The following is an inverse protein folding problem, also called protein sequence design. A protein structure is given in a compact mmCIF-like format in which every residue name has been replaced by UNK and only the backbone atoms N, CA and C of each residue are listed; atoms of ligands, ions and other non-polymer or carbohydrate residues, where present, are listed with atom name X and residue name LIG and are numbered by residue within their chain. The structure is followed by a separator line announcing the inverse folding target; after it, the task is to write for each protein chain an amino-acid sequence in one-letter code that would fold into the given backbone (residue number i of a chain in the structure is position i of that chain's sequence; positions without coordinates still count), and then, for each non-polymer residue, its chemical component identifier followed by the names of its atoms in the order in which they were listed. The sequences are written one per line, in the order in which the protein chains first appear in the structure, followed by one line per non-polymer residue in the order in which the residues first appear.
data_IF_417474274185
#
_entry.id   IF_417474274185
#
_cell.length_a   1.000
_cell.length_b   1.000
_cell.length_c   1.000
_cell.angle_alpha   90.00
_cell.angle_beta   90.00
_cell.angle_gamma   90.00
#
_symmetry.space_group_name_H-M   'P 1'
#
loop_
_entity.id
_entity.type
_entity.pdbx_description
1 polymer ?
#
# COMPACT_ATOMS: atom_id res chain seq x y z
N UNK A 1 22.86 6.41 -16.26
CA UNK A 1 22.07 5.30 -15.85
C UNK A 1 20.25 5.76 -15.37
N UNK A 2 20.85 6.91 -14.32
CA UNK A 2 18.98 7.04 -13.75
C UNK A 2 18.48 7.98 -14.29
N UNK A 3 18.89 8.49 -15.85
CA UNK A 3 18.06 9.06 -16.93
C UNK A 3 17.04 8.29 -16.93
N UNK A 4 17.09 6.80 -17.16
CA UNK A 4 16.11 6.08 -17.83
C UNK A 4 15.03 5.58 -16.86
N UNK A 5 15.73 5.68 -15.20
CA UNK A 5 14.66 5.10 -14.57
C UNK A 5 13.53 6.28 -14.42
N UNK A 6 14.15 7.72 -13.95
CA UNK A 6 13.16 9.06 -14.07
C UNK A 6 12.57 8.96 -15.37
N UNK A 7 12.80 8.45 -16.56
CA UNK A 7 11.24 8.59 -17.68
C UNK A 7 11.12 7.79 -17.56
N UNK A 8 11.44 6.33 -17.10
CA UNK A 8 10.54 5.14 -17.22
C UNK A 8 8.86 6.10 -15.51
N UNK A 9 9.77 6.57 -14.52
CA UNK A 9 8.70 7.13 -13.75
C UNK A 9 8.20 8.50 -14.04
N UNK A 10 8.91 9.16 -14.74
CA UNK A 10 7.79 10.55 -15.79
C UNK A 10 6.56 9.89 -16.87
N UNK A 11 6.66 8.70 -17.25
CA UNK A 11 6.16 8.53 -18.42
C UNK A 11 4.27 8.08 -17.42
N UNK A 12 4.69 7.18 -16.18
CA UNK A 12 3.70 6.25 -15.64
C UNK A 12 2.99 7.67 -14.82
N UNK A 13 3.42 8.84 -14.67
CA UNK A 13 2.54 10.19 -13.92
C UNK A 13 1.53 10.66 -15.28
N UNK A 14 1.55 9.68 -16.20
CA UNK A 14 0.22 10.77 -17.37
C UNK A 14 -0.59 9.63 -17.62
N UNK A 15 -0.56 8.10 -16.63
CA UNK A 15 -1.68 7.86 -16.46
C UNK A 15 -2.92 8.54 -15.47
N UNK A 16 -3.59 8.55 -15.96
CA UNK A 16 -4.85 8.87 -15.04
C UNK A 16 -5.31 8.35 -13.56
N UNK A 17 -4.70 8.72 -12.52
CA UNK A 17 -5.15 8.05 -11.52
C UNK A 17 -3.58 7.32 -10.50
N UNK A 18 -2.63 8.11 -10.34
CA UNK A 18 -1.44 7.43 -9.38
C UNK A 18 -2.19 6.96 -8.11
N UNK A 19 -1.36 5.23 -8.26
CA UNK A 19 -2.30 4.29 -7.07
C UNK A 19 -1.09 5.33 -5.72
N UNK A 20 -0.30 6.09 -5.80
CA UNK A 20 0.46 6.63 -4.64
C UNK A 20 -1.19 7.69 -4.11
N UNK A 21 -1.38 8.37 -4.69
CA UNK A 21 -2.44 9.42 -4.36
C UNK A 21 -3.48 8.89 -4.00
N UNK A 22 -3.71 7.86 -4.79
CA UNK A 22 -5.24 6.79 -4.29
C UNK A 22 -4.67 6.58 -2.49
N UNK A 23 -3.68 6.32 -2.26
CA UNK A 23 -3.14 5.05 -1.05
C UNK A 23 -3.43 6.81 0.15
N UNK A 24 -3.23 7.80 0.03
CA UNK A 24 -3.46 8.73 0.63
C UNK A 24 -4.28 8.96 0.90
N UNK A 25 -5.46 9.21 0.22
CA UNK A 25 -6.86 8.82 0.14
C UNK A 25 -7.58 7.60 0.85
N UNK A 26 -7.12 6.76 0.43
CA UNK A 26 -7.09 5.36 1.51
C UNK A 26 -7.08 5.63 3.12
N UNK A 27 -5.98 6.06 3.31
CA UNK A 27 -5.01 6.23 4.42
C UNK A 27 -6.02 7.32 4.98
N UNK A 28 -6.95 8.50 4.28
CA UNK A 28 -8.01 9.37 4.93
C UNK A 28 -9.27 8.72 5.36
N UNK A 29 -9.95 8.16 4.76
CA UNK A 29 -11.00 6.96 4.70
C UNK A 29 -11.07 6.63 5.90
N UNK A 30 -9.56 5.57 6.27
CA UNK A 30 -9.54 4.85 7.52
C UNK A 30 -9.44 5.58 8.92
N UNK A 31 -8.42 6.82 8.94
CA UNK A 31 -8.24 7.69 9.37
C UNK A 31 -9.73 8.10 9.42
N UNK A 32 -10.75 8.70 9.16
CA UNK A 32 -11.84 9.18 9.27
C UNK A 32 -12.96 8.11 10.13
N UNK A 33 -12.90 7.07 9.31
CA UNK A 33 -13.76 6.15 10.69
C UNK A 33 -13.14 5.85 11.82
N UNK A 34 -11.62 5.61 11.65
CA UNK A 34 -11.43 5.87 13.17
C UNK A 34 -11.70 6.50 14.23
N UNK A 35 -11.57 7.69 13.65
CA UNK A 35 -11.98 8.68 14.56
C UNK A 35 -13.08 9.00 14.62
N UNK A 36 -14.11 8.86 13.77
CA UNK A 36 -16.19 8.72 14.44
C UNK A 36 -16.03 7.90 14.88
N UNK A 37 -15.52 6.69 15.25
CA UNK A 37 -15.85 5.47 16.41
C UNK A 37 -15.41 5.99 17.58
N UNK A 38 -14.38 6.73 17.45
CA UNK A 38 -13.58 6.53 19.31
C UNK A 38 -13.65 8.48 19.69
N UNK A 39 -13.96 9.37 18.49
CA UNK A 39 -14.38 10.55 19.62
C UNK A 39 -14.93 10.80 20.61
N UNK A 40 -16.05 9.67 20.52
CA UNK A 40 -17.38 10.29 22.30
C UNK A 40 -17.54 8.98 22.43
N UNK A 41 -16.13 8.35 22.57
CA UNK A 41 -16.15 7.05 23.98
C UNK A 41 -15.78 7.72 25.21
N UNK A 42 -16.81 6.98 26.38
CA UNK A 42 -16.53 7.51 27.59
C UNK A 42 -14.81 6.82 27.97
N UNK A 43 -14.51 7.20 29.62
CA UNK A 43 -13.42 6.12 29.61
C UNK A 43 -13.82 4.88 30.10
N UNK A 44 -15.11 4.65 30.59
CA UNK A 44 -15.69 2.45 30.68
C UNK A 44 -15.41 2.39 29.18
N UNK A 45 -16.03 3.00 27.84
CA UNK A 45 -15.76 2.31 26.70
C UNK A 45 -14.15 1.82 26.33
N UNK A 46 -13.46 3.15 26.66
CA UNK A 46 -12.32 2.83 25.86
C UNK A 46 -11.72 1.59 27.16
N UNK A 47 -11.47 1.85 28.19
CA UNK A 47 -10.94 0.85 28.75
C UNK A 47 -11.45 -0.81 28.62
N UNK A 48 -13.15 -1.01 28.56
CA UNK A 48 -13.46 -2.28 28.09
C UNK A 48 -12.89 -2.39 26.40
N UNK A 49 -13.22 -1.58 25.36
CA UNK A 49 -12.76 -2.19 24.32
C UNK A 49 -11.14 -2.31 24.14
N UNK A 50 -10.34 -2.54 25.05
CA UNK A 50 -8.77 -2.60 25.02
C UNK A 50 -8.05 -1.10 24.47
N UNK A 51 -8.53 -0.03 23.91
CA UNK A 51 -8.75 1.16 23.66
C UNK A 51 -7.66 2.19 24.06
N UNK A 52 -7.52 2.11 25.87
CA UNK A 52 -6.85 2.57 26.13
C UNK A 52 -5.39 2.43 26.08
N UNK A 53 -4.67 1.62 25.82
CA UNK A 53 -3.18 1.47 25.54
C UNK A 53 -2.95 2.68 24.46
N UNK A 54 -3.99 3.52 23.33
CA UNK A 54 -3.81 3.94 22.22
C UNK A 54 -3.99 5.13 22.84
N UNK A 55 -5.21 5.77 23.88
CA UNK A 55 -5.64 7.15 24.50
C UNK A 55 -4.62 7.79 25.29
N UNK A 56 -3.55 6.86 26.06
CA UNK A 56 -2.62 7.33 27.12
C UNK A 56 -1.70 8.31 26.24
N UNK A 57 -1.23 8.12 24.94
CA UNK A 57 -0.18 8.43 24.05
C UNK A 57 -0.87 9.66 23.45
N UNK A 58 -2.01 9.18 22.82
CA UNK A 58 -2.43 9.79 21.31
C UNK A 58 -3.54 10.72 21.86
N UNK A 59 -4.76 10.35 22.71
CA UNK A 59 -5.89 11.05 22.91
C UNK A 59 -6.61 10.62 21.99
N UNK A 60 -7.19 11.83 21.10
CA UNK A 60 -8.35 11.19 19.86
C UNK A 60 -7.03 11.56 18.81
N UNK A 61 -5.56 12.05 18.47
CA UNK A 61 -4.81 11.69 17.83
C UNK A 61 -4.39 10.54 16.66
N UNK A 62 -4.22 10.42 15.60
CA UNK A 62 -4.66 9.21 15.12
C UNK A 62 -2.74 9.12 14.50
N UNK A 63 -2.39 8.29 14.92
CA UNK A 63 -0.81 8.36 14.01
C UNK A 63 -0.08 7.03 13.31
N UNK A 64 0.34 6.87 12.09
CA UNK A 64 0.36 6.19 11.22
C UNK A 64 1.73 5.08 12.16
N UNK A 65 1.01 3.65 12.24
CA UNK A 65 1.93 2.45 13.11
C UNK A 65 1.09 1.89 12.61
N UNK A 66 1.63 0.27 12.69
CA UNK A 66 1.23 -1.07 12.40
C UNK A 66 0.56 -0.74 13.45
N UNK A 67 -0.17 -2.43 13.74
CA UNK A 67 -1.38 -3.18 14.34
C UNK A 67 -0.62 -3.54 15.92
N UNK A 68 0.66 -3.81 15.25
CA UNK A 68 1.60 -4.53 16.36
C UNK A 68 2.58 -3.37 16.94
N UNK A 69 2.32 -2.23 16.87
CA UNK A 69 3.25 -0.76 17.63
C UNK A 69 3.94 -0.66 16.88
N UNK A 70 4.28 -1.02 15.53
CA UNK A 70 5.62 -0.73 15.02
C UNK A 70 4.92 0.63 14.35
N UNK A 71 5.93 1.83 14.64
CA UNK A 71 5.79 2.72 13.94
C UNK A 71 6.07 2.67 13.05
N UNK A 72 5.41 4.09 12.04
CA UNK A 72 5.73 3.87 10.57
C UNK A 72 7.38 4.30 10.43
N UNK A 73 7.93 4.20 9.54
CA UNK A 73 9.69 4.03 9.33
C UNK A 73 9.98 4.01 7.81
N UNK A 74 10.56 4.69 7.25
CA UNK A 74 11.24 4.59 5.90
C UNK A 74 12.12 3.15 5.72
N UNK A 75 12.56 2.76 6.99
CA UNK A 75 13.67 1.62 7.20
C UNK A 75 12.88 0.34 6.88
N UNK A 76 11.14 0.12 7.13
CA UNK A 76 10.72 -1.21 7.07
C UNK A 76 10.23 -1.17 5.08
N UNK A 77 10.37 0.08 4.65
CA UNK A 77 10.10 -0.43 2.90
C UNK A 77 11.14 -1.45 2.49
N UNK A 78 10.09 -1.96 1.59
CA UNK A 78 10.71 -2.86 0.94
C UNK A 78 11.13 -3.18 -0.28
N UNK A 79 11.34 -1.53 -1.04
CA UNK A 79 11.78 -0.81 -2.43
C UNK A 79 13.57 -1.23 -2.41
N UNK A 80 13.60 -1.98 -3.67
CA UNK A 80 14.97 -1.79 -4.00
C UNK A 80 15.71 -1.18 -5.20
N UNK A 81 14.57 -0.45 -5.80
CA UNK A 81 14.88 0.34 -6.88
C UNK A 81 15.25 -0.76 -8.28
N UNK A 82 14.76 -1.63 -8.54
CA UNK A 82 14.44 -2.56 -9.57
C UNK A 82 13.20 -2.76 -9.82
N UNK A 83 12.54 -2.19 -10.88
CA UNK A 83 10.84 -1.90 -11.16
C UNK A 83 10.52 -3.36 -11.24
N UNK A 84 11.35 -4.67 -11.38
CA UNK A 84 10.55 -6.15 -11.55
C UNK A 84 10.14 -6.58 -10.20
N UNK A 85 11.18 -6.16 -9.42
CA UNK A 85 11.22 -6.68 -7.98
C UNK A 85 10.41 -5.73 -7.25
N UNK A 86 10.11 -4.38 -7.37
CA UNK A 86 9.04 -3.35 -6.59
C UNK A 86 7.95 -3.11 -6.79
N UNK A 87 7.44 -3.81 -8.41
CA UNK A 87 5.96 -4.01 -8.94
C UNK A 87 5.56 -5.48 -8.28
N UNK A 88 6.54 -6.62 -8.30
CA UNK A 88 5.78 -7.47 -7.50
C UNK A 88 5.51 -7.36 -6.02
N UNK A 89 6.13 -6.41 -5.34
CA UNK A 89 5.98 -6.19 -3.97
C UNK A 89 4.57 -5.42 -3.63
N UNK A 90 4.31 -4.91 -4.73
CA UNK A 90 3.22 -3.25 -4.69
C UNK A 90 2.36 -4.62 -4.85
N UNK A 91 2.27 -5.71 -5.73
CA UNK A 91 1.36 -6.20 -6.35
C UNK A 91 1.06 -7.52 -5.09
N UNK A 92 2.00 -7.58 -4.27
CA UNK A 92 1.54 -8.49 -3.17
C UNK A 92 1.11 -7.81 -1.75
N UNK A 93 1.65 -6.45 -2.11
CA UNK A 93 0.79 -5.38 -1.05
C UNK A 93 -0.81 -4.75 -1.27
N UNK A 94 -1.19 -5.20 -2.29
CA UNK A 94 -2.54 -4.89 -2.22
C UNK A 94 -3.12 -5.71 -2.47
N UNK A 95 -2.87 -7.23 -2.61
CA UNK A 95 -3.30 -8.60 -2.28
C UNK A 95 -3.75 -8.51 -0.72
N UNK A 96 -2.85 -8.22 0.33
CA UNK A 96 -2.72 -8.46 1.80
C UNK A 96 -3.67 -7.51 2.11
N UNK A 97 -3.64 -6.04 1.31
CA UNK A 97 -4.31 -5.40 2.16
C UNK A 97 -6.06 -5.73 1.62
N UNK A 98 -6.16 -6.03 0.62
CA UNK A 98 -7.74 -6.41 0.02
C UNK A 98 -8.45 -7.77 1.02
N UNK A 99 -7.07 -8.83 1.58
CA UNK A 99 -7.20 -10.06 2.63
C UNK A 99 -7.60 -9.29 3.99
N UNK A 100 -7.28 -8.16 4.24
CA UNK A 100 -7.57 -7.53 5.14
C UNK A 100 -8.70 -6.88 5.29
N UNK A 101 -9.42 -6.11 4.13
CA UNK A 101 -10.34 -5.71 3.94
C UNK A 101 -11.37 -6.64 4.15
N UNK A 102 -11.28 -8.23 3.64
CA UNK A 102 -12.10 -9.36 3.20
C UNK A 102 -12.44 -9.46 5.35
N UNK A 103 -11.30 -9.72 5.92
CA UNK A 103 -11.49 -10.28 7.22
C UNK A 103 -12.08 -9.31 8.22
N UNK A 104 -11.82 -8.00 7.84
CA UNK A 104 -12.33 -6.82 8.20
C UNK A 104 -14.55 -6.73 8.25
N UNK A 105 -14.40 -6.93 6.98
CA UNK A 105 -16.33 -7.28 6.60
C UNK A 105 -16.50 -8.75 7.40
N UNK A 106 -15.82 -9.44 7.32
CA UNK A 106 -16.46 -10.85 7.94
C UNK A 106 -16.26 -10.58 9.51
N UNK A 107 -16.38 -9.75 10.26
CA UNK A 107 -16.14 -9.33 11.76
C UNK A 107 -17.33 -8.02 12.23
N UNK A 108 -17.01 -7.25 11.24
CA UNK A 108 -17.85 -6.27 11.33
C UNK A 108 -19.46 -6.24 10.73
N UNK A 109 -20.29 -5.36 11.25
CA UNK A 109 -21.69 -5.81 11.12
C UNK A 109 -22.32 -4.08 10.81
N UNK A 110 -21.49 -2.83 11.30
CA UNK A 110 -21.86 -1.54 10.97
C UNK A 110 -22.01 -1.63 9.57
N UNK A 111 -22.79 -0.87 9.01
CA UNK A 111 -22.86 0.05 7.56
C UNK A 111 -21.99 1.03 7.25
N UNK A 112 -22.40 2.03 8.28
CA UNK A 112 -21.08 2.70 8.13
C UNK A 112 -19.56 2.72 7.66
N UNK A 113 -19.36 1.29 8.44
CA UNK A 113 -17.91 1.00 8.49
C UNK A 113 -17.45 0.30 7.20
N UNK A 114 -18.75 -0.96 7.00
CA UNK A 114 -18.60 -2.14 6.36
C UNK A 114 -18.55 -1.33 4.49
N UNK A 115 -19.55 0.22 4.49
CA UNK A 115 -19.32 0.32 2.76
C UNK A 115 -18.43 1.08 2.77
N UNK A 116 -17.47 1.85 3.45
CA UNK A 116 -16.27 2.13 2.97
C UNK A 116 -15.35 1.14 2.63
N UNK A 117 -14.82 0.21 3.71
CA UNK A 117 -14.34 -1.00 3.46
C UNK A 117 -14.37 -1.76 2.44
N UNK A 118 -15.72 -2.08 2.09
CA UNK A 118 -15.98 -2.50 -0.10
C UNK A 118 -15.48 -1.65 -0.55
N UNK A 119 -15.63 -0.11 -0.61
CA UNK A 119 -15.12 0.67 -1.45
C UNK A 119 -13.35 0.05 -1.55
N UNK A 120 -12.93 0.32 -0.90
CA UNK A 120 -11.51 0.50 -0.22
C UNK A 120 -11.05 -1.35 -1.08
N UNK A 121 -11.37 -2.07 -0.58
CA UNK A 121 -11.39 -3.33 -0.91
C UNK A 121 -11.66 -3.55 -3.07
N UNK A 122 -12.48 -3.11 -3.27
CA UNK A 122 -12.72 -2.94 -4.82
C UNK A 122 -11.68 -2.31 -4.94
N UNK A 123 -10.60 -0.84 -4.73
CA UNK A 123 -9.69 -0.16 -5.16
C UNK A 123 -8.13 -1.04 -5.03
N UNK A 124 -8.05 -1.52 -4.44
CA UNK A 124 -7.31 -2.50 -4.15
C UNK A 124 -6.94 -4.03 -5.51
N UNK A 125 -8.25 -3.99 -6.02
CA UNK A 125 -8.25 -4.98 -7.18
C UNK A 125 -7.84 -4.31 -8.55
N UNK A 126 -8.05 -2.81 -8.33
CA UNK A 126 -7.81 -1.85 -9.38
C UNK A 126 -6.43 -1.46 -9.55
N UNK A 127 -5.77 -1.05 -8.16
CA UNK A 127 -4.71 -1.19 -7.97
C UNK A 127 -3.45 -1.94 -8.39
N UNK A 128 -3.86 -3.65 -7.98
CA UNK A 128 -3.26 -4.76 -8.44
C UNK A 128 -3.52 -5.00 -9.96
N UNK A 129 -4.22 -4.34 -10.69
CA UNK A 129 -4.01 -4.49 -12.14
C UNK A 129 -3.74 -4.01 -12.75
N UNK A 130 -3.49 -2.65 -12.45
CA UNK A 130 -2.39 -1.31 -12.77
C UNK A 130 -0.99 -1.71 -12.55
N UNK A 131 -0.81 -2.06 -11.08
CA UNK A 131 0.50 -2.68 -10.74
C UNK A 131 1.10 -4.16 -12.11
N UNK A 132 0.03 -4.78 -12.21
CA UNK A 132 0.73 -6.34 -13.31
C UNK A 132 0.36 -5.46 -14.87
N UNK A 133 -0.25 -4.69 -15.10
CA UNK A 133 0.11 -4.04 -16.81
C UNK A 133 0.71 -3.57 -16.77
N UNK A 134 1.69 -2.73 -15.70
CA UNK A 134 3.29 -2.19 -15.40
C UNK A 134 3.85 -3.19 -15.73
N UNK A 135 3.95 -4.13 -14.66
CA UNK A 135 4.69 -5.22 -14.83
C UNK A 135 5.18 -5.70 -16.50
N UNK A 136 4.47 -5.77 -17.33
CA UNK A 136 4.05 -6.77 -18.62
C UNK A 136 4.93 -5.80 -18.80
N UNK A 137 4.30 -3.94 -19.06
CA UNK A 137 5.18 -3.25 -19.92
C UNK A 137 6.53 -2.80 -20.20
N UNK A 138 7.16 -3.08 -18.26
CA UNK A 138 8.57 -3.05 -17.94
C UNK A 138 9.23 -4.23 -18.61
N UNK A 139 8.42 -5.53 -18.43
CA UNK A 139 8.82 -6.79 -19.15
C UNK A 139 9.42 -6.66 -20.94
N UNK A 140 8.50 -6.28 -21.24
CA UNK A 140 8.31 -6.22 -23.30
C UNK A 140 9.46 -5.10 -23.15
N UNK A 141 9.65 -3.98 -22.77
CA UNK A 141 10.69 -3.24 -22.53
C UNK A 141 12.08 -3.76 -22.50
N UNK A 142 12.23 -4.41 -21.28
CA UNK A 142 13.71 -5.29 -21.54
C UNK A 142 13.99 -6.17 -21.99
N UNK A 143 13.28 -6.82 -23.03
CA UNK A 143 13.10 -7.92 -23.74
C UNK A 143 13.43 -9.18 -23.27
N UNK A 144 13.17 -9.43 -21.68
CA UNK A 144 13.05 -10.49 -20.91
C UNK A 144 12.27 -11.54 -21.26
N UNK A 145 12.93 -12.37 -21.81
CA UNK A 145 11.79 -13.55 -22.42
C UNK A 145 11.63 -14.85 -21.20
N UNK A 146 12.20 -14.42 -20.16
CA UNK A 146 12.31 -14.94 -19.07
C UNK A 146 11.53 -14.71 -18.08
N UNK A 147 11.02 -15.65 -17.21
CA UNK A 147 9.98 -15.28 -15.85
C UNK A 147 10.69 -14.92 -14.57
N UNK A 148 12.27 -15.32 -14.62
CA UNK A 148 13.27 -14.54 -13.52
C UNK A 148 13.47 -13.24 -13.80
N UNK A 149 13.18 -12.23 -13.21
CA UNK A 149 13.61 -11.07 -13.11
C UNK A 149 14.62 -10.32 -12.46
N UNK A 150 15.72 -10.32 -13.70
CA UNK A 150 16.82 -9.71 -13.22
C UNK A 150 16.98 -8.95 -14.49
N UNK A 151 17.78 -7.47 -14.31
CA UNK A 151 18.38 -6.87 -15.41
C UNK A 151 19.11 -7.37 -16.41
N UNK A 152 18.77 -7.79 -17.78
CA UNK A 152 19.63 -8.39 -18.18
C UNK A 152 21.01 -7.28 -18.93
N UNK A 153 20.99 -6.25 -18.55
CA UNK A 153 21.97 -5.26 -19.06
C UNK A 153 23.47 -5.66 -18.07
N UNK A 154 23.08 -6.10 -17.17
CA UNK A 154 24.19 -6.45 -16.42
C UNK A 154 25.19 -7.54 -16.71
N UNK A 155 24.13 -8.82 -17.49
CA UNK A 155 24.77 -9.69 -18.07
C UNK A 155 25.67 -9.34 -19.74
N UNK A 156 25.34 -8.19 -20.26
CA UNK A 156 25.72 -7.67 -21.41
C UNK A 156 27.20 -7.03 -20.96
N UNK A 157 27.76 -6.29 -20.26
CA UNK A 157 28.83 -5.76 -20.18
C UNK A 157 29.80 -6.39 -18.41
N UNK A 158 31.16 -6.64 -19.20
CA UNK A 158 31.76 -6.70 -17.47
C UNK A 158 31.76 -5.57 -16.58
N UNK A 159 31.55 -6.15 -15.50
CA UNK A 159 31.33 -4.83 -14.59
C UNK A 159 32.70 -4.04 -13.96
N UNK A 160 34.51 -4.62 -14.66
CA UNK A 160 34.87 -4.08 -14.79
C UNK A 160 35.91 -3.60 -16.37
N UNK A 161 36.07 -2.77 -16.51
CA UNK A 161 37.06 -2.02 -17.40
C UNK A 161 37.91 -0.81 -16.55
#
# INVERSE_FOLDING_TARGET
MYKRQTYLFFKWRNIDNDPGTEELAHLEIICAIVHQLTRNLTPEQIEKSGFDKYYVDHTLALWPQAASGTPWSATTFQSKGDPITDLHEDMAAEQKARATYDNILRLVKDPEVCDPIRFLREREIVHYQRFGESLRIVQDKLDSKNFYAFNPEFNRKPCCN
#
